data_IF_986745345552
#
_entry.id   IF_986745345552
#
_cell.length_a   1.000
_cell.length_b   1.000
_cell.length_c   1.000
_cell.angle_alpha   90.00
_cell.angle_beta   90.00
_cell.angle_gamma   90.00
#
_symmetry.space_group_name_H-M   'P 1'
#
loop_
_entity.id
_entity.type
_entity.pdbx_description
1 polymer ?
#
# COMPACT_ATOMS: atom_id res chain seq x y z
N UNK A 1 4.67 -28.13 -20.48
CA UNK A 1 4.68 -26.82 -20.17
C UNK A 1 3.28 -26.46 -19.20
N UNK A 2 3.56 -25.76 -18.63
CA UNK A 2 2.72 -24.77 -17.87
C UNK A 2 1.28 -25.53 -17.86
N UNK A 3 0.59 -26.10 -16.87
CA UNK A 3 -1.01 -26.06 -17.74
C UNK A 3 -1.90 -25.01 -17.60
N UNK A 4 -2.78 -25.00 -18.43
CA UNK A 4 -3.23 -23.38 -18.88
C UNK A 4 -4.51 -23.02 -17.86
N UNK A 5 -4.67 -23.76 -16.54
CA UNK A 5 -5.15 -23.62 -15.32
C UNK A 5 -4.27 -22.62 -13.82
N UNK A 6 -2.60 -23.35 -14.20
CA UNK A 6 -1.85 -22.24 -13.55
C UNK A 6 -1.66 -20.98 -13.95
N UNK A 7 -1.30 -21.04 -15.37
CA UNK A 7 -1.05 -19.75 -15.86
C UNK A 7 -2.21 -18.39 -15.74
N UNK A 8 -3.19 -19.42 -16.00
CA UNK A 8 -4.51 -18.72 -15.59
C UNK A 8 -4.56 -18.13 -14.30
N UNK A 9 -4.08 -18.73 -12.90
CA UNK A 9 -4.13 -18.21 -11.94
C UNK A 9 -3.30 -17.13 -11.51
N UNK A 10 -1.76 -17.77 -12.72
CA UNK A 10 -0.91 -16.53 -12.48
C UNK A 10 -0.92 -15.23 -13.09
N UNK A 11 -1.83 -15.01 -13.90
CA UNK A 11 -2.19 -14.40 -14.47
C UNK A 11 -3.65 -13.05 -13.99
N UNK A 12 -4.13 -13.96 -13.23
CA UNK A 12 -5.16 -13.01 -12.28
C UNK A 12 -4.51 -12.55 -11.07
N UNK A 13 -3.83 -13.15 -10.57
CA UNK A 13 -3.00 -12.85 -9.11
C UNK A 13 -1.94 -11.21 -9.74
N UNK A 14 -1.37 -11.73 -10.71
CA UNK A 14 -0.76 -10.09 -11.43
C UNK A 14 -1.27 -9.39 -12.04
N UNK A 15 -2.67 -9.65 -12.42
CA UNK A 15 -3.86 -7.97 -12.77
C UNK A 15 -3.97 -8.14 -11.08
N UNK A 16 -4.27 -8.65 -9.87
CA UNK A 16 -4.39 -7.71 -8.61
C UNK A 16 -3.94 -7.59 -7.95
N UNK A 17 -2.31 -7.46 -8.50
CA UNK A 17 -1.34 -6.54 -8.20
C UNK A 17 -0.94 -5.63 -8.96
N UNK A 18 -1.49 -5.28 -10.53
CA UNK A 18 -1.62 -4.54 -10.89
C UNK A 18 -2.95 -2.97 -10.45
N UNK A 19 -4.01 -3.85 -10.13
CA UNK A 19 -5.19 -3.71 -9.65
C UNK A 19 -4.39 -2.14 -7.85
N UNK A 20 -3.85 -3.51 -7.14
CA UNK A 20 -3.17 -2.68 -6.10
C UNK A 20 -2.54 -1.58 -6.08
N UNK A 21 -1.21 -1.64 -7.19
CA UNK A 21 -0.23 -0.66 -7.74
C UNK A 21 -1.15 0.31 -7.78
N UNK A 22 -2.49 0.59 -9.15
CA UNK A 22 -3.23 1.39 -9.28
C UNK A 22 -3.94 2.32 -8.47
N UNK A 23 -4.90 1.66 -7.38
CA UNK A 23 -5.42 1.74 -6.27
C UNK A 23 -4.36 3.16 -5.22
N UNK A 24 -3.47 1.98 -5.46
CA UNK A 24 -2.42 2.93 -4.14
C UNK A 24 -1.59 4.52 -4.62
N UNK A 25 -1.57 4.28 -6.17
CA UNK A 25 -1.07 5.40 -6.67
C UNK A 25 -2.55 6.67 -6.70
N UNK A 26 -3.60 5.68 -7.01
CA UNK A 26 -4.49 7.00 -6.92
C UNK A 26 -4.97 7.45 -5.52
N UNK A 27 -5.43 7.04 -4.99
CA UNK A 27 -5.49 7.61 -3.33
C UNK A 27 -4.52 8.49 -3.17
N UNK A 28 -2.61 7.84 -3.40
CA UNK A 28 -1.69 9.25 -3.18
C UNK A 28 -1.70 10.44 -3.80
N UNK A 29 -2.50 10.23 -4.89
CA UNK A 29 -2.72 11.50 -5.98
C UNK A 29 -3.97 12.49 -5.53
N UNK A 30 -4.63 11.19 -5.50
CA UNK A 30 -6.11 12.13 -5.09
C UNK A 30 -5.99 12.94 -3.61
N UNK A 31 -5.24 12.37 -2.68
CA UNK A 31 -5.15 12.82 -1.56
C UNK A 31 -4.24 13.77 -1.35
N UNK A 32 -3.22 14.42 -2.09
CA UNK A 32 -2.05 15.44 -2.72
C UNK A 32 -3.16 16.42 -2.97
N UNK A 33 -4.37 16.28 -3.81
CA UNK A 33 -4.35 17.61 -4.09
C UNK A 33 -5.62 18.51 -2.78
N UNK A 34 -5.26 19.73 -2.87
CA UNK A 34 -5.50 20.42 -1.95
C UNK A 34 -6.66 20.98 -1.08
N UNK A 35 -7.08 19.56 -0.30
CA UNK A 35 -8.39 20.15 0.83
C UNK A 35 -7.93 19.78 2.12
N UNK A 36 -8.20 20.86 2.95
CA UNK A 36 -7.39 21.65 4.16
C UNK A 36 -8.25 20.20 5.36
N UNK A 37 -9.02 19.04 4.73
CA UNK A 37 -9.34 17.94 5.68
C UNK A 37 -7.94 17.08 5.77
N UNK A 38 -7.49 16.80 4.37
CA UNK A 38 -6.59 15.40 4.50
C UNK A 38 -5.51 16.13 4.88
N UNK A 39 -4.89 17.31 4.97
CA UNK A 39 -2.89 17.20 5.27
C UNK A 39 -3.20 16.91 6.93
N UNK A 40 -4.44 16.65 7.20
CA UNK A 40 -3.70 17.04 8.87
C UNK A 40 -3.98 15.32 9.21
N UNK A 41 -4.66 14.32 8.46
CA UNK A 41 -4.66 12.67 8.34
C UNK A 41 -3.63 12.40 8.14
N UNK A 42 -3.26 12.33 6.89
CA UNK A 42 -1.97 11.95 6.47
C UNK A 42 -0.94 12.51 5.89
N UNK A 43 0.28 12.74 6.33
CA UNK A 43 1.54 13.22 6.36
C UNK A 43 1.64 12.90 5.12
N UNK A 44 2.90 14.42 4.58
CA UNK A 44 3.23 14.39 3.26
C UNK A 44 4.00 13.29 2.95
N UNK A 45 5.06 12.68 4.01
CA UNK A 45 5.79 11.61 4.18
C UNK A 45 4.64 10.03 3.56
N UNK A 46 3.51 10.00 4.01
CA UNK A 46 2.72 8.48 4.09
C UNK A 46 2.47 8.57 2.77
N UNK A 47 1.87 10.07 1.99
CA UNK A 47 1.14 9.86 0.92
C UNK A 47 2.31 9.65 -0.21
N UNK A 48 3.60 10.19 0.11
CA UNK A 48 4.86 9.93 -0.74
C UNK A 48 5.38 8.29 -1.05
N UNK A 49 5.29 7.88 0.27
CA UNK A 49 5.69 6.62 0.45
C UNK A 49 4.46 5.65 0.26
N UNK A 50 3.17 5.40 -0.24
CA UNK A 50 2.39 5.28 -1.00
C UNK A 50 2.28 5.25 -2.35
N UNK A 51 2.59 6.34 -2.87
CA UNK A 51 2.83 6.52 -4.17
C UNK A 51 4.11 5.84 -5.16
N UNK A 52 5.39 5.61 -4.03
CA UNK A 52 6.10 5.24 -4.69
C UNK A 52 6.24 3.59 -4.29
N UNK A 53 5.47 3.17 -3.61
CA UNK A 53 5.30 1.81 -3.13
C UNK A 53 3.86 1.07 -4.34
N UNK A 54 3.08 2.24 -4.80
CA UNK A 54 2.23 1.98 -5.75
C UNK A 54 2.93 1.77 -7.03
N UNK A 55 4.17 2.66 -7.70
CA UNK A 55 4.90 2.67 -8.96
C UNK A 55 5.66 1.03 -8.54
N UNK A 56 6.03 0.73 -7.59
CA UNK A 56 7.10 -0.22 -7.50
C UNK A 56 6.16 -1.67 -7.75
N UNK A 57 4.60 -1.54 -7.28
CA UNK A 57 3.47 -2.69 -7.26
C UNK A 57 3.86 -2.96 -9.55
N UNK A 58 3.64 -1.74 -9.83
CA UNK A 58 3.32 -1.27 -11.42
C UNK A 58 4.79 -1.85 -12.10
N UNK A 59 5.27 -1.81 -11.55
CA UNK A 59 6.82 -2.26 -12.18
C UNK A 59 7.27 -3.47 -12.22
N UNK A 60 6.81 -4.12 -10.76
CA UNK A 60 6.57 -5.60 -10.34
C UNK A 60 6.19 -6.42 -11.63
N UNK A 61 4.88 -5.79 -12.06
CA UNK A 61 3.74 -6.19 -13.05
C UNK A 61 4.16 -6.08 -14.79
N UNK A 62 5.22 -5.23 -14.89
CA UNK A 62 6.06 -4.49 -15.96
C UNK A 62 6.76 -6.00 -16.15
N UNK A 63 7.40 -6.21 -14.85
CA UNK A 63 9.06 -7.03 -14.63
C UNK A 63 8.13 -8.58 -14.88
N UNK A 64 7.06 -8.99 -14.55
CA UNK A 64 6.25 -10.29 -14.36
C UNK A 64 5.85 -10.39 -15.83
N UNK A 65 5.17 -9.51 -16.64
CA UNK A 65 4.87 -9.54 -18.15
C UNK A 65 6.44 -10.07 -19.02
N UNK A 66 7.35 -9.31 -18.67
CA UNK A 66 8.81 -9.42 -19.14
C UNK A 66 9.35 -10.94 -18.72
N UNK A 67 9.50 -11.26 -17.34
CA UNK A 67 9.36 -12.75 -17.38
C UNK A 67 8.68 -14.32 -17.83
N UNK A 68 7.63 -13.53 -18.15
CA UNK A 68 6.57 -14.71 -18.41
C UNK A 68 6.83 -15.00 -19.78
N UNK A 69 7.22 -13.85 -20.88
CA UNK A 69 7.46 -14.24 -22.02
C UNK A 69 8.96 -14.97 -22.88
N UNK A 70 9.87 -15.10 -21.88
CA UNK A 70 10.98 -15.44 -22.09
C UNK A 70 10.66 -16.96 -22.09
N UNK A 71 11.73 -17.52 -23.01
CA UNK A 71 11.60 -19.42 -23.46
C UNK A 71 11.49 -20.15 -22.15
N UNK A 72 10.68 -21.19 -22.48
CA UNK A 72 10.52 -21.78 -21.18
C UNK A 72 11.96 -22.43 -20.65
N UNK A 73 12.95 -22.52 -21.31
CA UNK A 73 14.20 -23.01 -20.88
C UNK A 73 14.37 -21.88 -19.89
N UNK A 74 14.39 -20.84 -20.05
CA UNK A 74 15.21 -19.14 -19.27
C UNK A 74 14.09 -19.53 -17.98
N UNK A 75 14.68 -19.28 -16.76
CA UNK A 75 14.13 -19.49 -15.66
C UNK A 75 14.36 -17.94 -15.14
N UNK A 76 15.27 -17.09 -15.48
CA UNK A 76 16.25 -16.27 -14.84
C UNK A 76 15.18 -15.29 -14.52
N UNK A 77 14.72 -14.58 -15.77
CA UNK A 77 13.55 -13.96 -15.53
C UNK A 77 12.22 -13.59 -14.19
N UNK A 78 11.98 -15.13 -14.30
CA UNK A 78 11.00 -15.84 -13.04
C UNK A 78 11.75 -15.41 -11.31
N UNK A 79 13.22 -16.19 -11.49
CA UNK A 79 13.68 -15.87 -10.34
C UNK A 79 14.05 -14.25 -9.92
N UNK A 80 14.53 -13.46 -11.07
CA UNK A 80 14.44 -11.91 -10.62
C UNK A 80 12.56 -11.52 -10.34
N UNK A 81 11.69 -11.65 -10.94
CA UNK A 81 10.01 -11.23 -10.61
C UNK A 81 10.38 -11.87 -8.91
N UNK A 82 11.08 -13.41 -8.63
CA UNK A 82 10.37 -13.61 -7.02
C UNK A 82 11.13 -12.79 -6.33
N UNK A 83 12.88 -12.67 -6.30
CA UNK A 83 13.54 -11.53 -5.39
C UNK A 83 12.71 -10.04 -5.38
N UNK A 84 12.28 -9.73 -6.64
CA UNK A 84 11.52 -8.39 -7.00
C UNK A 84 10.15 -8.51 -5.60
N UNK A 85 9.03 -9.49 -5.71
CA UNK A 85 8.35 -9.73 -5.23
C UNK A 85 8.63 -9.69 -3.73
N UNK A 86 9.88 -10.42 -3.06
CA UNK A 86 9.95 -10.67 -1.29
C UNK A 86 10.54 -8.84 -1.62
N UNK A 87 11.23 -8.52 -1.94
CA UNK A 87 11.13 -6.81 -1.55
C UNK A 87 10.23 -6.17 -1.53
N UNK A 88 9.52 -6.13 -2.34
CA UNK A 88 7.97 -5.80 -2.31
C UNK A 88 7.23 -5.88 -1.10
N UNK A 89 7.20 -7.30 -0.42
CA UNK A 89 6.52 -8.04 0.72
C UNK A 89 7.57 -7.63 1.62
N UNK A 90 8.53 -7.37 1.91
CA UNK A 90 9.12 -6.67 2.78
C UNK A 90 8.99 -5.27 3.01
N UNK A 91 9.23 -4.30 2.18
CA UNK A 91 8.69 -3.44 2.09
C UNK A 91 7.37 -2.81 2.88
N UNK A 92 6.41 -3.42 2.19
CA UNK A 92 4.81 -3.25 2.19
C UNK A 92 4.23 -3.78 3.96
N UNK A 93 4.71 -5.49 4.09
CA UNK A 93 4.94 -4.87 5.83
C UNK A 93 5.78 -4.32 6.64
N UNK A 94 6.57 -3.73 6.05
CA UNK A 94 7.38 -2.57 7.20
C UNK A 94 6.52 -1.01 7.00
N UNK A 95 6.15 -0.57 6.16
CA UNK A 95 5.08 0.14 6.38
C UNK A 95 4.15 -0.15 6.60
N UNK A 96 3.23 -1.08 6.81
CA UNK A 96 1.94 -1.78 7.05
C UNK A 96 2.03 -1.76 8.98
N UNK A 97 2.83 -2.55 9.29
CA UNK A 97 3.66 -1.88 10.58
C UNK A 97 3.61 -0.24 11.32
N UNK A 98 4.41 0.33 10.35
CA UNK A 98 4.02 1.83 10.84
C UNK A 98 2.81 2.42 10.94
N UNK A 99 1.96 2.22 10.47
CA UNK A 99 0.35 2.38 10.18
C UNK A 99 -0.30 1.88 11.00
N UNK A 100 -0.24 0.62 11.24
CA UNK A 100 -0.40 0.45 12.70
C UNK A 100 -0.01 0.51 13.89
N UNK A 101 1.58 1.10 13.76
CA UNK A 101 1.61 2.05 15.25
C UNK A 101 1.09 3.22 15.22
N UNK A 102 1.00 3.76 14.12
CA UNK A 102 0.24 4.74 14.36
C UNK A 102 -1.07 4.38 15.10
N UNK A 103 -1.91 3.44 14.99
CA UNK A 103 -3.24 3.15 15.27
C UNK A 103 -3.31 3.47 16.84
N UNK A 104 -1.97 2.86 17.27
CA UNK A 104 -2.09 2.73 18.84
C UNK A 104 -1.78 3.93 19.68
N UNK A 105 -1.31 4.96 18.81
CA UNK A 105 -0.55 6.41 19.37
C UNK A 105 -1.53 7.43 18.90
N UNK A 106 -2.57 7.36 18.41
CA UNK A 106 -3.02 8.09 17.75
C UNK A 106 -3.41 9.54 18.02
N UNK A 107 -3.71 9.52 19.92
CA UNK A 107 -4.16 10.75 20.20
C UNK A 107 -2.47 11.90 20.49
N UNK A 108 -1.58 10.82 20.60
CA UNK A 108 -0.32 11.84 20.54
C UNK A 108 0.66 11.92 19.49
N UNK A 109 0.40 11.16 18.46
CA UNK A 109 0.95 11.59 17.03
C UNK A 109 -0.12 12.64 16.55
N UNK A 110 -1.10 12.83 16.33
CA UNK A 110 -1.90 13.90 15.73
C UNK A 110 -1.78 14.98 17.03
N UNK A 111 -1.64 14.74 17.94
CA UNK A 111 -1.12 16.23 18.81
C UNK A 111 0.14 16.66 18.27
N UNK A 112 1.43 15.70 17.74
CA UNK A 112 2.55 16.53 17.46
C UNK A 112 2.02 17.11 16.20
N UNK A 113 1.49 16.25 15.08
CA UNK A 113 0.94 17.03 14.14
C UNK A 113 0.68 17.95 14.22
N UNK A 114 -0.98 18.13 15.18
CA UNK A 114 -1.05 19.98 15.22
C UNK A 114 -0.14 20.63 15.62
N UNK A 115 0.46 20.38 16.28
CA UNK A 115 1.63 21.72 17.10
C UNK A 115 2.49 21.91 16.27
N UNK A 116 2.74 21.16 14.86
CA UNK A 116 3.83 21.43 14.21
C UNK A 116 3.14 22.12 12.63
N UNK A 117 1.85 22.13 13.17
CA UNK A 117 0.93 22.37 11.73
C UNK A 117 1.09 24.13 11.83
N UNK A 118 0.79 24.84 10.43
CA UNK A 118 0.82 26.53 10.23
C UNK A 118 -0.61 27.04 11.16
N UNK A 119 -0.54 27.77 11.54
CA UNK A 119 -2.28 28.29 12.40
C UNK A 119 -3.07 28.81 11.05
N UNK A 120 -3.24 28.87 10.14
CA UNK A 120 -3.94 28.71 9.11
C UNK A 120 -4.50 27.61 8.52
N UNK A 121 -3.55 26.32 8.62
CA UNK A 121 -4.53 25.04 8.88
C UNK A 121 -5.47 24.74 9.86
N UNK A 122 -4.83 25.23 11.44
CA UNK A 122 -5.11 24.54 12.44
C UNK A 122 -6.69 25.67 12.24
N UNK A 123 -6.94 26.65 12.03
CA UNK A 123 -8.20 27.64 11.81
C UNK A 123 -9.07 26.97 10.61
N UNK A 124 -8.91 26.67 9.45
CA UNK A 124 -9.64 25.85 8.73
C UNK A 124 -10.25 24.23 9.08
N UNK A 125 -8.70 23.43 10.25
CA UNK A 125 -9.72 22.29 10.79
C UNK A 125 -10.97 22.66 11.68
N UNK A 126 -10.43 24.18 12.65
CA UNK A 126 -11.56 24.36 13.73
C UNK A 126 -12.72 24.82 12.78
N UNK A 127 -12.87 25.52 11.96
CA UNK A 127 -13.71 26.15 10.70
C UNK A 127 -14.78 25.26 10.64
N UNK A 128 -14.25 23.57 10.27
CA UNK A 128 -14.97 22.91 9.74
C UNK A 128 -15.49 22.06 10.35
N UNK A 129 -14.88 21.25 11.30
CA UNK A 129 -15.53 20.81 12.34
C UNK A 129 -16.01 21.43 13.71
N UNK A 130 -16.16 22.70 13.52
CA UNK A 130 -16.77 23.88 14.85
C UNK A 130 -16.10 23.61 15.60
N UNK A 131 -14.53 23.08 15.89
CA UNK A 131 -14.30 22.87 17.33
C UNK A 131 -12.96 23.45 17.46
N UNK A 132 -12.49 23.92 19.05
CA UNK A 132 -11.85 24.63 19.00
C UNK A 132 -10.41 23.96 19.97
N UNK A 133 -9.32 24.16 19.73
CA UNK A 133 -8.21 23.68 20.34
C UNK A 133 -8.16 22.29 19.77
N UNK A 134 -6.90 21.59 20.32
CA UNK A 134 -6.93 20.04 19.49
C UNK A 134 -7.63 19.13 20.68
N UNK A 135 -6.69 18.89 22.14
CA UNK A 135 -7.66 17.73 23.55
C UNK A 135 -7.88 19.37 24.19
N UNK A 136 -7.18 20.09 24.63
CA UNK A 136 -7.90 21.24 25.37
C UNK A 136 -7.95 22.81 24.71
N UNK A 137 -8.72 23.63 25.65
CA UNK A 137 -8.80 25.27 24.78
C UNK A 137 -7.95 25.51 25.21
N UNK A 138 -6.71 25.22 25.67
CA UNK A 138 -5.61 25.92 26.08
C UNK A 138 -4.20 26.84 24.55
N UNK A 139 -4.82 25.81 23.87
CA UNK A 139 -4.08 25.83 22.61
C UNK A 139 -4.84 26.77 21.27
N UNK A 140 -6.08 27.53 21.52
CA UNK A 140 -6.76 27.90 20.53
C UNK A 140 -6.46 28.96 19.92
N UNK A 141 -6.27 29.16 18.67
CA UNK A 141 -6.01 30.36 17.72
C UNK A 141 -7.18 31.05 17.63
N UNK A 142 -7.55 32.02 18.23
CA UNK A 142 -8.42 32.99 18.58
C UNK A 142 -8.79 33.39 17.40
N UNK A 143 -9.28 32.80 16.31
CA UNK A 143 -10.04 33.32 14.88
C UNK A 143 -11.44 32.51 14.41
N UNK A 144 -11.68 33.13 13.28
CA UNK A 144 -12.91 32.38 12.69
C UNK A 144 -13.60 31.71 13.72
N UNK A 145 -14.33 30.49 13.87
CA UNK A 145 -15.32 29.82 14.14
C UNK A 145 -15.16 29.62 16.22
N UNK A 146 -13.65 30.01 16.07
CA UNK A 146 -13.29 30.20 17.74
C UNK A 146 -13.05 31.46 18.83
N UNK A 147 -13.28 32.78 17.61
CA UNK A 147 -13.18 34.06 17.68
C UNK A 147 -14.30 34.43 18.81
N UNK A 148 -15.21 33.88 19.23
CA UNK A 148 -16.09 33.76 20.33
C UNK A 148 -16.20 33.18 21.72
N UNK A 149 -15.20 34.28 22.67
CA UNK A 149 -15.33 32.98 24.06
C UNK A 149 -16.33 32.36 24.33
N UNK A 150 -17.54 32.18 24.14
CA UNK A 150 -18.42 30.72 24.18
C UNK A 150 -18.28 29.80 23.46
N UNK A 151 -17.63 29.99 22.15
CA UNK A 151 -16.81 28.70 21.07
C UNK A 151 -15.56 28.48 21.93
N UNK A 152 -14.94 29.14 22.53
CA UNK A 152 -13.48 28.63 22.30
C UNK A 152 -13.93 27.97 23.99
N UNK A 153 -14.82 28.00 24.47
CA UNK A 153 -14.63 27.19 25.73
C UNK A 153 -15.33 25.53 25.28
N UNK A 154 -15.81 25.57 24.24
CA UNK A 154 -16.67 24.28 23.60
C UNK A 154 -15.55 23.66 22.90
N UNK A 155 -15.96 22.18 22.85
CA UNK A 155 -14.94 21.00 23.05
C UNK A 155 -13.93 21.14 22.11
N UNK A 156 -12.56 20.16 22.94
CA UNK A 156 -11.64 19.89 21.88
C UNK A 156 -11.95 18.92 20.57
N UNK A 157 -11.21 19.81 19.52
CA UNK A 157 -11.16 18.70 17.79
C UNK A 157 -10.69 17.40 17.86
N UNK A 158 -10.28 16.98 19.13
CA UNK A 158 -10.03 16.06 19.35
C UNK A 158 -11.12 14.57 18.60
N UNK A 159 -12.25 15.09 20.05
CA UNK A 159 -13.30 13.97 20.05
C UNK A 159 -14.08 13.71 18.36
N UNK A 160 -14.33 14.71 17.77
CA UNK A 160 -15.06 14.59 16.27
C UNK A 160 -13.50 14.14 15.43
N UNK A 161 -12.68 14.55 15.63
CA UNK A 161 -11.20 13.72 14.86
C UNK A 161 -10.84 12.79 14.87
N UNK A 162 -10.49 12.26 16.01
CA UNK A 162 -9.87 10.92 16.09
C UNK A 162 -11.03 9.59 15.43
N UNK A 163 -11.91 9.86 15.29
CA UNK A 163 -12.93 8.59 14.93
C UNK A 163 -13.21 8.03 13.49
N UNK A 164 -12.76 9.34 13.53
CA UNK A 164 -12.73 9.84 11.98
C UNK A 164 -11.04 9.43 11.25
N UNK A 165 -10.27 9.64 11.91
CA UNK A 165 -8.80 9.01 11.58
C UNK A 165 -8.61 8.09 11.82
N UNK A 166 -8.87 7.15 12.90
CA UNK A 166 -9.10 5.54 13.53
C UNK A 166 -9.73 5.07 12.21
N UNK A 167 -10.96 5.26 11.85
CA UNK A 167 -11.74 4.58 10.75
C UNK A 167 -10.84 4.38 9.12
N UNK A 168 -10.47 5.42 8.94
CA UNK A 168 -9.38 5.51 7.84
C UNK A 168 -7.80 5.47 7.79
N UNK A 169 -7.44 5.42 9.01
CA UNK A 169 -5.66 5.06 9.30
C UNK A 169 -6.29 2.89 9.32
N UNK A 170 -7.28 2.27 9.98
CA UNK A 170 -7.89 1.06 9.71
C UNK A 170 -8.43 0.59 8.82
N UNK A 171 -8.83 1.12 7.60
CA UNK A 171 -8.98 1.31 6.39
C UNK A 171 -7.97 0.47 5.57
N UNK A 172 -6.98 1.78 6.04
CA UNK A 172 -5.49 1.70 5.47
C UNK A 172 -4.19 0.52 5.66
N UNK A 173 -4.83 0.17 6.82
CA UNK A 173 -3.41 -0.74 7.23
C UNK A 173 -4.21 -2.22 6.78
N UNK A 174 -5.74 -2.00 7.13
CA UNK A 174 -6.44 -3.28 6.54
C UNK A 174 -5.99 -3.81 4.88
N UNK A 175 -6.39 -3.07 4.16
CA UNK A 175 -5.31 -2.82 2.48
C UNK A 175 -4.19 -3.06 2.28
N UNK A 176 -3.95 -2.18 2.99
CA UNK A 176 -1.73 -2.69 3.15
C UNK A 176 -1.74 -4.56 2.99
N UNK A 177 -2.15 -4.53 4.29
CA UNK A 177 -1.55 -6.13 4.89
C UNK A 177 -2.52 -7.20 3.86
N UNK A 178 -3.47 -7.00 3.18
CA UNK A 178 -4.13 -7.13 2.19
C UNK A 178 -3.77 -7.55 0.73
N UNK A 179 -2.77 -6.34 0.72
CA UNK A 179 -2.04 -6.41 -0.63
C UNK A 179 -0.39 -7.26 -0.34
N UNK A 180 -0.05 -7.75 0.89
CA UNK A 180 0.89 -8.66 1.37
C UNK A 180 0.35 -9.95 0.90
N UNK A 181 -1.13 -10.11 1.23
CA UNK A 181 -1.35 -11.97 0.68
C UNK A 181 -1.08 -11.72 -0.72
N UNK A 182 -1.49 -10.99 -1.32
CA UNK A 182 -1.35 -10.57 -3.03
C UNK A 182 -0.22 -11.14 -3.30
N UNK A 183 1.17 -10.24 -2.75
CA UNK A 183 2.26 -10.64 -3.15
C UNK A 183 3.07 -11.88 -2.76
N UNK A 184 2.70 -12.65 -1.48
CA UNK A 184 2.69 -13.96 -1.17
C UNK A 184 2.11 -14.73 -1.97
N UNK A 185 0.83 -14.98 -2.18
CA UNK A 185 0.64 -15.31 -3.16
C UNK A 185 1.15 -15.68 -4.85
N UNK A 186 1.47 -14.32 -5.43
CA UNK A 186 1.79 -14.24 -6.28
C UNK A 186 3.32 -14.90 -6.62
N UNK A 187 4.24 -14.91 -5.28
CA UNK A 187 5.60 -15.48 -5.26
C UNK A 187 5.33 -17.11 -5.07
N UNK A 188 4.55 -17.85 -3.97
CA UNK A 188 3.72 -18.55 -4.34
C UNK A 188 3.37 -19.29 -5.63
N UNK A 189 2.64 -18.97 -6.71
CA UNK A 189 2.39 -18.77 -7.91
C UNK A 189 3.36 -18.92 -8.86
N UNK A 190 4.46 -18.09 -8.77
CA UNK A 190 5.44 -17.83 -9.52
C UNK A 190 6.53 -19.10 -9.57
N UNK A 191 7.13 -19.32 -8.16
CA UNK A 191 7.74 -20.44 -7.56
C UNK A 191 6.77 -22.05 -8.36
N UNK A 192 5.62 -21.98 -8.53
CA UNK A 192 5.61 -23.42 -9.17
C UNK A 192 5.25 -23.01 -10.47
N UNK A 193 5.30 -21.81 -11.03
CA UNK A 193 5.44 -21.99 -12.84
C UNK A 193 6.85 -22.55 -12.78
N UNK A 194 8.05 -21.88 -12.34
CA UNK A 194 9.75 -22.08 -12.63
C UNK A 194 9.78 -23.28 -12.17
N UNK A 195 9.27 -23.87 -10.95
CA UNK A 195 9.16 -25.50 -11.14
C UNK A 195 8.86 -26.29 -12.14
N UNK A 196 7.75 -25.85 -12.40
CA UNK A 196 6.98 -27.24 -14.00
C UNK A 196 7.64 -26.61 -15.11
N UNK A 197 8.01 -25.37 -15.13
CA UNK A 197 9.38 -24.97 -16.28
C UNK A 197 10.62 -26.11 -16.54
N UNK A 198 11.33 -26.06 -15.04
CA UNK A 198 12.58 -26.88 -14.54
C UNK A 198 12.43 -28.43 -15.44
N UNK A 199 11.12 -28.91 -14.75
CA UNK A 199 10.55 -30.40 -14.85
C UNK A 199 10.26 -30.35 -16.06
N UNK A 200 9.58 -29.65 -16.93
CA UNK A 200 9.70 -30.09 -18.61
C UNK A 200 11.10 -30.33 -19.12
N UNK A 201 11.95 -29.32 -18.58
CA UNK A 201 12.60 -28.93 -19.53
C UNK A 201 13.91 -30.45 -18.88
N UNK A 202 13.83 -30.46 -18.06
CA UNK A 202 14.30 -32.68 -17.44
C UNK A 202 13.87 -33.45 -18.06
N UNK A 203 12.62 -33.15 -18.31
CA UNK A 203 11.94 -34.51 -19.64
C UNK A 203 12.70 -34.72 -20.54
N UNK A 204 12.29 -32.92 -21.04
CA UNK A 204 13.47 -32.86 -22.46
C UNK A 204 14.60 -33.60 -22.55
N UNK A 205 15.31 -33.15 -21.64
CA UNK A 205 16.68 -33.95 -21.64
C UNK A 205 16.61 -35.04 -21.44
N UNK A 206 15.67 -35.76 -20.45
CA UNK A 206 15.80 -37.14 -20.49
C UNK A 206 15.51 -37.83 -22.06
N UNK A 207 14.82 -37.29 -22.41
CA UNK A 207 13.64 -37.86 -24.01
C UNK A 207 15.33 -37.84 -24.82
N UNK A 208 16.04 -36.90 -25.06
CA UNK A 208 17.30 -36.94 -25.74
C UNK A 208 17.99 -37.57 -25.95
N UNK A 209 18.10 -38.13 -24.24
CA UNK A 209 19.45 -39.11 -24.02
C UNK A 209 18.69 -40.48 -24.50
N UNK A 210 17.46 -40.62 -24.79
CA UNK A 210 16.89 -41.75 -24.26
C UNK A 210 16.62 -42.66 -26.32
N UNK A 211 17.31 -41.43 -27.15
CA UNK A 211 17.22 -41.69 -28.37
C UNK A 211 15.83 -41.33 -29.19
N UNK A 212 14.83 -40.11 -28.05
CA UNK A 212 14.01 -39.30 -29.05
C UNK A 212 12.77 -40.22 -28.61
N UNK A 213 12.55 -41.61 -28.65
CA UNK A 213 11.55 -42.00 -29.33
C UNK A 213 10.20 -42.01 -27.89
N UNK A 214 9.79 -40.64 -27.37
CA UNK A 214 8.60 -39.67 -26.92
C UNK A 214 7.66 -40.69 -25.49
N UNK A 215 8.33 -39.92 -24.24
CA UNK A 215 7.36 -40.34 -23.48
C UNK A 215 6.24 -38.97 -23.22
N UNK A 216 6.72 -37.68 -24.30
CA UNK A 216 5.83 -36.38 -23.80
C UNK A 216 5.76 -35.78 -25.47
#
# INVERSE_FOLDING_TARGET
MPSKTLLAVWGVIDFLLLAAGGMTIAISVLFKAPDPIRNIALTDFDLNFGLVLGIFYVATFCLSIGAILQRNHVTIGLAILNWALIADAIVTVIYGANLWYMTLQETLNFSRVWNTTTPARRVAVQEKFKCCGFLNNTAVEASGFCATPANALDNGCSATFLPLADTMLMDAFTTVYGYTAILVLFFLATMCVIKKRQETERFRQIDAKRGGGGFV
#
